data_IF_272849296896
#
_entry.id   IF_272849296896
#
_cell.length_a   1.000
_cell.length_b   1.000
_cell.length_c   1.000
_cell.angle_alpha   90.00
_cell.angle_beta   90.00
_cell.angle_gamma   90.00
#
_symmetry.space_group_name_H-M   'P 1'
#
loop_
_entity.id
_entity.type
_entity.pdbx_description
1 polymer ?
#
# COMPACT_ATOMS: atom_id res chain seq x y z
N UNK A 1 -18.64 -14.58 -12.13
CA UNK A 1 -17.76 -13.90 -10.92
C UNK A 1 -19.03 -13.52 -9.66
N UNK A 2 -19.80 -14.27 -9.18
CA UNK A 2 -20.66 -13.43 -8.11
C UNK A 2 -19.98 -12.01 -7.37
N UNK A 3 -20.47 -11.03 -8.29
CA UNK A 3 -20.10 -9.67 -7.16
C UNK A 3 -20.84 -9.55 -5.97
N UNK A 4 -19.93 -9.50 -4.62
CA UNK A 4 -20.36 -9.61 -3.10
C UNK A 4 -21.03 -8.03 -3.27
N UNK A 5 -22.36 -8.09 -2.37
CA UNK A 5 -22.73 -6.98 -2.05
C UNK A 5 -22.40 -6.29 -1.14
N UNK A 6 -22.72 -4.49 -1.23
CA UNK A 6 -21.62 -3.91 -0.23
C UNK A 6 -21.97 -4.12 0.90
N UNK A 7 -23.27 -4.62 1.67
CA UNK A 7 -23.09 -5.75 3.39
C UNK A 7 -22.06 -6.52 2.96
N UNK A 8 -21.85 -7.33 2.25
CA UNK A 8 -20.62 -8.43 2.67
C UNK A 8 -19.34 -8.16 2.49
N UNK A 9 -19.19 -7.43 1.57
CA UNK A 9 -18.08 -6.03 1.50
C UNK A 9 -17.48 -5.24 3.00
N UNK A 10 -18.27 -4.71 3.71
CA UNK A 10 -18.43 -4.61 4.91
C UNK A 10 -18.37 -5.15 5.76
N UNK A 11 -18.77 -6.66 5.94
CA UNK A 11 -18.35 -7.68 7.08
C UNK A 11 -17.09 -7.99 6.73
N UNK A 12 -16.54 -8.28 5.65
CA UNK A 12 -15.12 -8.72 5.37
C UNK A 12 -13.75 -7.52 5.81
N UNK A 13 -14.38 -6.70 4.79
CA UNK A 13 -13.32 -5.60 5.24
C UNK A 13 -13.11 -5.20 6.73
N UNK A 14 -14.21 -5.32 7.55
CA UNK A 14 -14.23 -5.01 9.15
C UNK A 14 -13.43 -6.32 9.95
N UNK A 15 -13.82 -7.74 9.44
CA UNK A 15 -13.10 -8.42 9.75
C UNK A 15 -11.49 -8.52 9.32
N UNK A 16 -10.96 -7.88 8.40
CA UNK A 16 -9.56 -7.94 7.99
C UNK A 16 -9.07 -6.21 8.61
N UNK A 17 -9.69 -5.29 9.05
CA UNK A 17 -9.65 -4.11 9.61
C UNK A 17 -9.01 -4.57 11.17
N UNK A 18 -10.57 -5.21 11.92
CA UNK A 18 -9.88 -6.04 13.17
C UNK A 18 -8.61 -6.45 13.43
N UNK A 19 -8.40 -8.01 12.80
CA UNK A 19 -6.97 -8.47 12.40
C UNK A 19 -5.89 -7.65 12.03
N UNK A 20 -5.72 -6.75 11.32
CA UNK A 20 -4.77 -5.63 11.44
C UNK A 20 -4.55 -4.79 12.68
N UNK A 21 -5.30 -4.44 13.44
CA UNK A 21 -5.01 -3.81 14.26
C UNK A 21 -5.02 -4.28 16.07
N UNK A 22 -5.21 -5.76 15.49
CA UNK A 22 -4.87 -6.84 16.77
C UNK A 22 -3.33 -7.21 16.60
N UNK A 23 -3.03 -7.03 14.91
CA UNK A 23 -1.31 -7.68 15.17
C UNK A 23 -0.28 -6.93 16.05
N UNK A 24 0.70 -7.58 16.03
CA UNK A 24 1.56 -7.63 17.00
C UNK A 24 2.49 -6.59 16.16
N UNK A 25 3.22 -5.64 17.27
CA UNK A 25 3.76 -4.30 16.87
C UNK A 25 5.05 -4.98 16.21
N UNK A 26 6.08 -5.90 16.72
CA UNK A 26 6.92 -6.04 15.74
C UNK A 26 6.59 -6.95 14.06
N UNK A 27 5.57 -7.24 14.05
CA UNK A 27 4.67 -7.84 12.68
C UNK A 27 4.54 -6.51 11.72
N UNK A 28 3.70 -6.07 12.48
CA UNK A 28 3.19 -4.75 11.71
C UNK A 28 4.68 -4.23 11.08
N UNK A 29 5.51 -3.48 11.88
CA UNK A 29 6.86 -3.04 11.45
C UNK A 29 7.59 -3.78 10.33
N UNK A 30 7.75 -5.61 10.65
CA UNK A 30 8.29 -5.92 9.42
C UNK A 30 7.59 -5.83 8.60
N UNK A 31 6.27 -6.06 8.48
CA UNK A 31 5.20 -6.11 7.50
C UNK A 31 5.32 -5.06 6.81
N UNK A 32 5.13 -3.71 7.46
CA UNK A 32 5.17 -2.63 6.54
C UNK A 32 6.52 -1.75 6.17
N UNK A 33 8.07 -2.73 6.57
CA UNK A 33 8.64 -2.52 6.34
C UNK A 33 8.58 -2.91 5.14
N UNK A 34 8.81 -4.06 4.88
CA UNK A 34 8.39 -4.49 3.17
C UNK A 34 7.29 -4.37 2.25
N UNK A 35 6.09 -3.55 2.76
CA UNK A 35 5.04 -3.20 1.79
C UNK A 35 6.06 -1.62 1.54
N UNK A 36 6.83 -0.91 2.13
CA UNK A 36 7.69 0.05 1.94
C UNK A 36 8.71 -0.10 0.79
N UNK A 37 9.65 -0.83 0.94
CA UNK A 37 10.39 -1.53 0.00
C UNK A 37 9.74 -1.53 -1.54
N UNK A 38 8.74 -2.60 -1.25
CA UNK A 38 7.86 -2.84 -2.68
C UNK A 38 7.32 -1.83 -3.33
N UNK A 39 6.54 -0.76 -2.55
CA UNK A 39 6.45 0.44 -3.44
C UNK A 39 7.82 1.66 -3.84
N UNK A 40 8.82 1.28 -3.11
CA UNK A 40 10.24 1.89 -3.36
C UNK A 40 9.96 1.71 -5.27
N UNK A 41 10.50 0.21 -4.75
CA UNK A 41 10.59 -0.92 -6.33
C UNK A 41 9.86 -0.62 -7.52
N UNK A 42 8.53 -0.57 -7.19
CA UNK A 42 8.09 -0.37 -7.97
C UNK A 42 7.45 1.29 -8.24
N UNK A 43 8.02 2.14 -7.51
CA UNK A 43 8.37 3.54 -8.05
C UNK A 43 9.83 3.50 -8.80
N UNK A 44 10.75 2.87 -8.31
CA UNK A 44 11.92 2.88 -9.55
C UNK A 44 11.92 2.54 -10.27
N UNK A 45 10.89 1.45 -10.74
CA UNK A 45 10.43 0.55 -12.20
C UNK A 45 9.87 2.11 -13.04
N UNK A 46 9.00 2.27 -12.35
CA UNK A 46 8.37 3.39 -13.04
C UNK A 46 9.26 4.97 -13.51
N UNK A 47 9.81 4.85 -12.58
CA UNK A 47 10.95 6.16 -13.42
C UNK A 47 11.60 6.17 -14.01
N UNK A 48 12.70 4.29 -13.66
CA UNK A 48 13.77 4.36 -15.13
C UNK A 48 12.93 3.95 -16.38
N UNK A 49 11.18 3.71 -16.25
CA UNK A 49 10.38 3.15 -17.99
C UNK A 49 10.49 4.67 -17.82
N UNK A 50 9.43 5.53 -17.17
CA UNK A 50 9.02 6.28 -17.76
C UNK A 50 10.28 7.94 -18.47
N UNK A 51 11.29 7.68 -16.99
CA UNK A 51 12.48 8.56 -17.27
C UNK A 51 13.44 8.29 -18.53
N UNK A 52 13.21 7.43 -18.77
CA UNK A 52 14.09 6.22 -20.10
C UNK A 52 13.44 6.58 -21.22
N UNK A 53 12.62 7.64 -21.57
CA UNK A 53 11.54 7.77 -22.54
C UNK A 53 11.75 9.73 -22.97
N UNK A 54 12.61 10.24 -22.67
CA UNK A 54 13.20 11.79 -23.08
C UNK A 54 12.08 12.05 -24.62
N UNK A 55 12.58 11.52 -25.25
CA UNK A 55 11.82 11.68 -26.98
C UNK A 55 10.62 11.90 -26.90
N UNK A 56 10.02 10.57 -26.45
CA UNK A 56 8.72 10.60 -26.16
C UNK A 56 8.01 11.50 -25.52
N UNK A 57 8.34 12.25 -24.14
CA UNK A 57 8.32 12.96 -23.17
C UNK A 57 8.22 14.34 -23.95
N UNK A 58 9.06 14.58 -25.04
CA UNK A 58 8.72 15.71 -26.09
C UNK A 58 7.64 15.89 -26.79
N UNK A 59 7.58 14.88 -27.69
CA UNK A 59 6.52 14.81 -28.43
C UNK A 59 4.85 14.02 -28.20
N UNK A 60 5.03 13.34 -26.70
CA UNK A 60 4.08 12.85 -26.16
C UNK A 60 3.85 12.95 -25.10
N UNK A 61 3.70 13.72 -24.12
CA UNK A 61 3.66 13.46 -22.89
C UNK A 61 2.60 13.05 -22.17
N UNK A 62 1.97 12.76 -22.80
CA UNK A 62 0.30 11.22 -22.38
C UNK A 62 0.66 10.48 -22.43
N UNK A 63 1.40 10.50 -23.47
CA UNK A 63 1.95 8.38 -23.24
C UNK A 63 3.20 8.26 -22.74
N UNK A 64 3.64 9.10 -22.54
CA UNK A 64 4.96 8.83 -21.37
C UNK A 64 4.08 8.40 -20.21
N UNK A 65 3.75 9.43 -19.24
CA UNK A 65 2.76 9.56 -18.42
C UNK A 65 1.81 8.35 -17.91
N UNK A 66 1.30 7.88 -18.92
CA UNK A 66 0.63 6.50 -19.27
C UNK A 66 1.69 5.26 -18.84
N UNK A 67 2.80 5.23 -19.18
CA UNK A 67 3.46 4.63 -19.77
C UNK A 67 4.17 4.14 -18.29
N UNK A 68 4.54 5.57 -17.58
CA UNK A 68 4.94 5.70 -15.84
C UNK A 68 3.84 4.94 -14.86
N UNK A 69 3.15 5.55 -15.28
CA UNK A 69 1.48 5.41 -14.61
C UNK A 69 0.87 3.69 -14.78
N UNK A 70 1.13 3.02 -15.69
CA UNK A 70 0.77 1.28 -16.10
C UNK A 70 2.20 0.83 -15.63
N UNK A 71 3.40 0.92 -15.07
CA UNK A 71 4.59 0.27 -14.59
C UNK A 71 4.43 0.55 -12.81
N UNK A 72 4.37 1.84 -12.17
CA UNK A 72 4.03 1.10 -10.77
C UNK A 72 3.38 0.12 -10.47
N UNK A 73 2.08 0.06 -10.60
CA UNK A 73 1.04 -1.07 -10.16
C UNK A 73 1.77 -2.37 -9.45
N UNK A 74 3.39 -2.56 -10.27
CA UNK A 74 4.05 -3.68 -9.93
C UNK A 74 4.11 -3.71 -8.82
N UNK A 75 4.77 -2.46 -7.42
CA UNK A 75 5.29 -2.56 -6.39
C UNK A 75 3.77 -2.52 -5.88
N UNK A 76 2.34 -2.57 -6.07
CA UNK A 76 1.10 -2.85 -5.48
C UNK A 76 1.05 -4.23 -5.46
N UNK A 77 1.12 -4.71 -6.87
CA UNK A 77 0.71 -6.38 -6.65
C UNK A 77 1.81 -6.75 -5.70
N UNK A 78 3.00 -6.61 -5.78
CA UNK A 78 4.03 -7.27 -4.57
C UNK A 78 3.61 -7.12 -2.98
N UNK A 79 3.29 -5.53 -2.41
CA UNK A 79 2.46 -5.60 -1.50
C UNK A 79 1.33 -6.89 -1.30
N UNK A 80 0.33 -7.01 -2.56
CA UNK A 80 -1.01 -7.70 -2.15
C UNK A 80 -0.85 -9.57 -2.22
N UNK A 81 0.46 -9.54 -2.77
CA UNK A 81 0.69 -10.84 -2.59
C UNK A 81 1.68 -11.29 -1.16
N UNK A 82 2.29 -10.51 -0.87
CA UNK A 82 3.22 -10.71 0.50
C UNK A 82 2.32 -10.54 1.35
N UNK A 83 1.06 -10.16 1.33
CA UNK A 83 0.12 -9.71 1.84
C UNK A 83 0.74 -8.58 3.55
N UNK A 84 1.56 -7.83 2.94
CA UNK A 84 2.32 -6.76 4.00
C UNK A 84 1.38 -5.51 4.29
N UNK A 85 1.71 -4.83 5.14
CA UNK A 85 1.05 -3.86 5.63
C UNK A 85 1.46 -2.53 4.94
N UNK A 86 0.63 -2.23 3.98
CA UNK A 86 0.75 -0.43 3.74
C UNK A 86 -0.26 -0.14 4.17
N UNK A 87 0.12 1.12 4.82
CA UNK A 87 -0.56 2.17 5.10
C UNK A 87 -2.08 2.83 4.74
N UNK A 88 -1.98 2.93 3.35
CA UNK A 88 -2.88 3.32 2.22
C UNK A 88 -4.11 2.52 2.49
N UNK A 89 -3.49 0.92 2.09
CA UNK A 89 -4.31 -0.58 2.71
C UNK A 89 -5.21 -0.44 3.87
N UNK A 90 -4.74 -0.28 4.68
CA UNK A 90 -4.78 -0.11 5.96
C UNK A 90 -6.03 0.76 6.49
N UNK A 91 -5.80 2.25 6.01
CA UNK A 91 -6.62 3.28 5.98
C UNK A 91 -7.81 2.86 5.35
N UNK A 92 -8.30 2.21 4.24
CA UNK A 92 -9.23 1.51 3.12
C UNK A 92 -10.21 0.53 4.10
N UNK A 93 -9.37 -0.80 4.86
CA UNK A 93 -10.19 -1.51 5.21
C UNK A 93 -10.33 -1.50 6.95
N UNK A 94 -9.38 0.02 7.54
CA UNK A 94 -9.79 0.15 8.93
C UNK A 94 -10.81 0.88 9.43
N UNK A 95 -10.96 2.05 8.43
CA UNK A 95 -12.03 3.20 8.84
C UNK A 95 -13.22 2.63 8.93
N UNK A 96 -14.19 1.67 8.09
CA UNK A 96 -15.42 1.52 8.37
C UNK A 96 -15.08 0.65 9.31
N UNK A 97 -14.34 -0.12 9.68
CA UNK A 97 -14.37 -0.79 11.57
C UNK A 97 -14.39 0.06 12.20
N UNK A 98 -13.80 1.55 12.49
CA UNK A 98 -13.89 2.44 13.69
C UNK A 98 -15.40 2.73 13.66
N UNK A 99 -15.31 3.21 12.15
CA UNK A 99 -16.73 4.02 12.47
C UNK A 99 -17.93 3.11 12.89
N UNK A 100 -17.88 1.87 12.95
CA UNK A 100 -18.84 1.06 12.98
C UNK A 100 -18.65 0.62 14.43
N UNK A 101 -17.82 0.92 15.28
CA UNK A 101 -17.04 0.99 16.77
C UNK A 101 -16.80 -0.42 16.71
N UNK A 102 -16.32 -1.45 15.71
CA UNK A 102 -15.80 -2.68 15.78
C UNK A 102 -14.71 -2.63 16.18
N UNK A 103 -13.58 -1.31 15.68
CA UNK A 103 -12.21 -0.92 16.17
C UNK A 103 -12.12 -0.17 17.06
N UNK A 104 -11.37 -0.29 18.12
CA UNK A 104 -10.97 1.27 18.73
C UNK A 104 -10.23 1.77 18.59
N UNK A 105 -10.46 3.37 18.55
CA UNK A 105 -9.61 4.36 17.70
C UNK A 105 -7.94 4.26 18.20
N UNK A 106 -7.75 3.69 19.43
CA UNK A 106 -6.64 4.03 19.96
C UNK A 106 -5.70 2.98 18.79
N UNK A 107 -5.97 1.37 19.04
CA UNK A 107 -5.64 0.31 18.26
C UNK A 107 -5.67 1.25 16.59
N UNK A 108 -6.78 1.63 16.14
CA UNK A 108 -6.39 2.38 15.04
C UNK A 108 -5.59 2.76 15.20
N UNK A 109 -5.10 4.25 15.47
CA UNK A 109 -4.12 4.90 15.41
C UNK A 109 -2.86 4.11 15.80
N UNK A 110 -2.67 3.54 16.44
CA UNK A 110 -1.78 2.36 17.24
C UNK A 110 -1.39 1.63 15.58
N UNK A 111 -1.89 1.47 14.43
CA UNK A 111 -1.61 0.61 13.51
C UNK A 111 -1.34 1.36 12.38
N UNK A 112 -1.92 2.10 12.24
CA UNK A 112 -1.91 3.54 11.45
C UNK A 112 -0.86 4.18 11.26
N UNK A 113 0.09 4.08 12.85
CA UNK A 113 1.20 4.92 13.06
C UNK A 113 2.48 3.92 12.42
N UNK A 114 2.00 2.58 13.23
CA UNK A 114 3.29 1.62 12.78
C UNK A 114 3.44 1.25 11.77
N UNK A 115 2.38 1.24 10.52
CA UNK A 115 2.52 0.93 9.14
C UNK A 115 2.96 1.53 8.44
N UNK A 116 2.60 3.28 8.81
CA UNK A 116 3.22 4.55 8.25
C UNK A 116 4.91 4.73 8.46
N UNK A 117 5.32 4.09 9.98
CA UNK A 117 6.85 4.33 9.95
C UNK A 117 7.15 2.96 9.35
N UNK A 118 6.93 1.77 9.12
CA UNK A 118 7.21 0.70 8.65
C UNK A 118 7.90 0.84 6.92
N UNK A 119 6.37 1.32 6.09
CA UNK A 119 6.81 1.85 5.18
C UNK A 119 7.60 3.03 5.05
N UNK A 120 8.06 4.17 5.62
CA UNK A 120 8.56 5.08 5.41
C UNK A 120 10.25 4.45 5.76
N UNK A 121 10.52 3.47 6.65
CA UNK A 121 11.99 3.28 6.65
C UNK A 121 11.83 2.71 5.53
N UNK A 122 11.41 1.51 4.88
CA UNK A 122 11.20 -0.01 3.99
C UNK A 122 11.68 1.16 2.84
N UNK A 123 10.92 2.43 2.19
CA UNK A 123 11.05 2.97 1.11
C UNK A 123 12.05 3.86 1.22
N UNK A 124 12.82 4.41 2.17
CA UNK A 124 14.10 4.82 2.65
C UNK A 124 15.18 3.97 2.28
N UNK A 125 15.08 2.76 3.06
CA UNK A 125 16.08 1.77 2.53
C UNK A 125 16.13 1.30 0.93
N UNK A 126 14.44 0.93 0.36
CA UNK A 126 15.01 0.83 -1.08
C UNK A 126 15.59 1.83 -1.78
N UNK A 127 15.01 3.28 -1.60
CA UNK A 127 15.71 4.40 -2.37
C UNK A 127 17.48 4.38 -2.10
N UNK A 128 17.77 3.79 -0.87
CA UNK A 128 19.37 4.27 -0.57
C UNK A 128 20.08 3.00 -1.30
N UNK A 129 19.45 1.60 -1.08
CA UNK A 129 20.38 0.58 -1.75
C UNK A 129 19.89 -0.03 -3.35
N UNK A 130 18.48 0.82 -3.66
CA UNK A 130 18.11 0.61 -5.00
C UNK A 130 18.75 1.66 -6.11
#
# INVERSE_FOLDING_TARGET
MVTKLPEDIIKVINTAGMNKAKMRIEKTLVMGFLAGAFIAFGGLLAIMVGGGLPGIKMTNPGFQKLVFGGTFPVGLMLVVIAGSELFTGNTAISVPGVLSGRIKCFAWVKNMFLSYTGNLIGSLFGAFFL
#
